data_IF_767598124323
#
_entry.id   IF_767598124323
#
_cell.length_a   1.000
_cell.length_b   1.000
_cell.length_c   1.000
_cell.angle_alpha   90.00
_cell.angle_beta   90.00
_cell.angle_gamma   90.00
#
_symmetry.space_group_name_H-M   'P 1'
#
loop_
_entity.id
_entity.type
_entity.pdbx_description
1 polymer ?
#
# COMPACT_ATOMS: atom_id res chain seq x y z
N UNK A 1 10.69 -2.80 -22.69
CA UNK A 1 9.76 -1.93 -22.26
C UNK A 1 10.29 -1.58 -21.10
N UNK A 2 10.79 -0.48 -20.60
CA UNK A 2 11.04 -0.09 -18.87
C UNK A 2 10.78 1.45 -18.65
N UNK A 3 9.91 1.59 -17.22
CA UNK A 3 9.97 2.92 -17.10
C UNK A 3 10.74 3.20 -15.89
N UNK A 4 11.13 5.00 -16.52
CA UNK A 4 12.28 5.22 -15.02
C UNK A 4 11.77 5.07 -13.74
N UNK A 5 10.14 5.63 -13.51
CA UNK A 5 9.97 6.00 -12.13
C UNK A 5 8.05 5.77 -12.21
N UNK A 6 7.76 5.27 -10.79
CA UNK A 6 6.50 5.11 -10.63
C UNK A 6 5.55 6.34 -9.98
N UNK A 7 4.62 6.56 -10.32
CA UNK A 7 4.06 8.14 -8.84
C UNK A 7 2.76 7.37 -8.89
N UNK A 8 2.35 7.37 -7.89
CA UNK A 8 1.20 6.82 -7.45
C UNK A 8 0.33 7.87 -6.19
N UNK A 9 -1.16 8.39 -7.11
CA UNK A 9 -1.85 9.50 -6.99
C UNK A 9 -2.74 9.57 -6.30
N UNK A 10 -3.71 9.90 -5.25
CA UNK A 10 -5.10 9.66 -4.75
C UNK A 10 -4.67 8.62 -4.04
N UNK A 11 -3.80 8.12 -3.70
CA UNK A 11 -3.70 6.96 -2.62
C UNK A 11 -4.68 7.43 -1.02
N UNK A 12 -4.38 5.43 -0.49
CA UNK A 12 -4.74 5.98 0.89
C UNK A 12 -4.35 5.14 2.08
N UNK A 13 -4.82 5.42 3.21
CA UNK A 13 -3.99 4.62 4.36
C UNK A 13 -4.67 3.30 4.36
N UNK A 14 -3.87 2.17 4.59
CA UNK A 14 -4.12 1.08 4.77
C UNK A 14 -5.58 0.68 5.23
N UNK A 15 -6.47 -0.47 4.81
CA UNK A 15 -7.32 -1.04 6.17
C UNK A 15 -7.23 -1.16 7.13
N UNK A 16 -8.34 -0.60 7.94
CA UNK A 16 -8.70 -0.37 9.27
C UNK A 16 -7.93 0.57 10.04
N UNK A 17 -7.55 1.66 9.15
CA UNK A 17 -6.54 2.90 9.64
C UNK A 17 -7.77 4.08 10.11
N UNK A 18 -7.96 4.73 10.89
CA UNK A 18 -8.52 5.70 11.13
C UNK A 18 -8.12 6.90 10.41
N UNK A 19 -6.66 7.36 9.84
CA UNK A 19 -6.20 8.37 9.28
C UNK A 19 -7.14 8.30 8.00
N UNK A 20 -8.13 7.45 7.36
CA UNK A 20 -9.01 7.75 6.14
C UNK A 20 -10.42 7.27 6.31
N UNK A 21 -11.18 7.95 5.54
CA UNK A 21 -12.89 7.58 5.98
C UNK A 21 -13.42 6.43 4.92
N UNK A 22 -12.64 6.22 4.10
CA UNK A 22 -12.58 4.86 3.10
C UNK A 22 -11.24 3.83 3.25
N UNK A 23 -10.72 4.09 4.27
CA UNK A 23 -9.25 3.16 4.52
C UNK A 23 -9.62 1.37 3.91
N UNK A 24 -9.31 0.98 2.91
CA UNK A 24 -9.01 -0.64 2.59
C UNK A 24 -8.26 -0.49 2.04
N UNK A 25 -7.34 -1.58 1.58
CA UNK A 25 -6.96 -2.25 0.93
C UNK A 25 -7.19 -3.59 -0.51
N UNK A 26 -6.44 -2.80 -1.35
CA UNK A 26 -7.49 -3.94 -2.75
C UNK A 26 -8.65 -4.37 -2.74
N UNK A 27 -9.35 -4.33 -1.69
CA UNK A 27 -10.93 -4.61 -1.59
C UNK A 27 -11.32 -3.99 -0.03
N UNK A 28 -12.81 -4.24 -0.30
CA UNK A 28 -13.76 -3.73 1.33
C UNK A 28 -13.75 -5.45 2.02
N UNK A 29 -13.43 -6.31 1.44
CA UNK A 29 -13.28 -7.48 2.25
C UNK A 29 -12.81 -8.01 3.43
N UNK A 30 -11.48 -7.54 3.15
CA UNK A 30 -9.97 -7.47 3.94
C UNK A 30 -10.24 -6.02 5.00
N UNK A 31 -10.21 -6.77 6.14
CA UNK A 31 -9.82 -5.51 7.27
C UNK A 31 -8.53 -5.19 7.76
N UNK A 32 -7.84 -5.93 7.28
CA UNK A 32 -6.64 -5.63 8.22
C UNK A 32 -5.52 -6.44 6.60
N UNK A 33 -4.63 -6.01 6.02
CA UNK A 33 -3.51 -6.79 5.40
C UNK A 33 -2.42 -6.41 5.72
N UNK A 34 -1.55 -7.26 6.41
CA UNK A 34 -0.25 -7.25 7.03
C UNK A 34 1.18 -8.05 5.88
N UNK A 35 2.01 -7.31 5.90
CA UNK A 35 2.96 -8.22 5.08
C UNK A 35 4.66 -7.96 6.82
N UNK A 36 4.84 -8.96 6.81
CA UNK A 36 6.26 -9.28 8.08
C UNK A 36 5.37 -8.59 9.16
N UNK A 37 4.24 -9.08 9.76
CA UNK A 37 3.76 -8.25 11.33
C UNK A 37 3.46 -6.60 10.72
N UNK A 38 3.61 -5.70 9.49
CA UNK A 38 3.25 -4.60 9.55
C UNK A 38 2.68 -4.20 8.54
N UNK A 39 1.29 -3.19 8.26
CA UNK A 39 0.40 -3.06 8.15
C UNK A 39 0.45 -2.83 6.70
N UNK A 40 0.06 -3.13 5.71
CA UNK A 40 0.23 -3.17 4.24
C UNK A 40 -0.57 -2.20 3.82
N UNK A 41 -0.58 -1.17 2.87
CA UNK A 41 -1.51 0.06 1.76
C UNK A 41 -1.15 -0.58 0.33
N UNK A 42 -2.24 -0.25 -0.08
CA UNK A 42 -2.34 -0.28 -1.44
C UNK A 42 -0.61 0.52 -2.50
N UNK A 43 -0.36 1.05 -1.35
CA UNK A 43 0.89 1.69 -1.42
C UNK A 43 2.01 0.73 -1.22
N UNK A 44 2.12 0.24 -0.28
CA UNK A 44 3.36 -1.14 0.39
C UNK A 44 3.18 -2.19 -1.14
N UNK A 45 2.40 -2.34 -1.45
CA UNK A 45 1.42 -3.64 -2.58
C UNK A 45 2.32 -3.20 -3.62
N UNK A 46 1.82 -1.90 -4.09
CA UNK A 46 2.40 -1.74 -5.57
C UNK A 46 3.58 -1.50 -5.56
N UNK A 47 4.30 -0.28 -4.47
CA UNK A 47 5.80 -0.32 -4.46
C UNK A 47 7.03 -1.20 -4.31
N UNK A 48 6.74 -2.52 -3.76
CA UNK A 48 7.11 -3.25 -3.62
C UNK A 48 7.23 -4.07 -4.83
N UNK A 49 5.95 -4.15 -5.53
CA UNK A 49 5.64 -4.74 -6.98
C UNK A 49 6.41 -3.83 -8.16
N UNK A 50 6.78 -2.48 -7.96
CA UNK A 50 7.14 -1.90 -8.76
C UNK A 50 8.86 -1.78 -8.51
N UNK A 51 9.42 -1.92 -7.58
CA UNK A 51 10.45 -2.36 -6.96
C UNK A 51 11.13 -3.59 -7.36
N UNK A 52 10.28 -4.64 -7.79
CA UNK A 52 10.36 -6.01 -8.12
C UNK A 52 10.94 -5.97 -9.56
N UNK A 53 10.78 -5.33 -10.33
CA UNK A 53 10.65 -4.55 -12.02
C UNK A 53 11.85 -3.62 -11.48
N UNK A 54 12.65 -3.40 -11.20
CA UNK A 54 13.62 -2.53 -10.80
C UNK A 54 13.30 -1.01 -11.14
N UNK A 55 11.46 -0.80 -11.00
CA UNK A 55 11.35 0.47 -11.08
C UNK A 55 10.73 1.54 -10.09
N UNK A 56 11.32 2.57 -9.36
CA UNK A 56 11.45 3.44 -7.85
C UNK A 56 9.97 4.03 -8.04
N UNK A 57 9.47 3.93 -7.06
CA UNK A 57 8.12 4.57 -6.62
C UNK A 57 8.65 6.09 -6.32
N UNK A 58 8.39 6.97 -7.06
CA UNK A 58 9.34 8.21 -6.39
C UNK A 58 8.19 9.58 -6.04
N UNK A 59 7.47 9.10 -5.98
CA UNK A 59 5.98 10.20 -5.72
C UNK A 59 4.54 9.44 -5.10
N UNK A 60 4.32 9.79 -4.08
CA UNK A 60 2.86 9.23 -4.02
C UNK A 60 1.93 11.05 -3.00
N UNK A 61 0.83 10.91 -3.31
CA UNK A 61 -0.17 11.78 -3.04
C UNK A 61 -1.37 11.00 -2.69
N UNK A 62 -1.87 11.46 -1.26
CA UNK A 62 -3.00 10.99 -0.46
C UNK A 62 -3.46 11.33 0.98
N UNK A 63 -4.04 10.52 1.57
CA UNK A 63 -3.86 11.20 2.83
C UNK A 63 -2.97 11.50 3.97
N UNK A 64 -2.83 12.22 4.76
CA UNK A 64 -1.70 12.66 6.14
C UNK A 64 -1.08 11.07 6.66
N UNK A 65 -1.47 10.16 6.58
CA UNK A 65 -1.65 8.69 7.32
C UNK A 65 -0.58 7.84 6.56
N UNK A 66 -1.28 7.75 5.17
CA UNK A 66 -0.03 7.05 4.29
C UNK A 66 0.75 7.72 3.81
N UNK A 67 0.87 9.27 3.95
CA UNK A 67 1.91 10.14 3.49
C UNK A 67 3.63 9.40 4.80
N UNK A 68 2.39 9.61 6.04
CA UNK A 68 3.26 9.41 7.26
C UNK A 68 3.77 7.66 6.85
N UNK A 69 2.91 6.71 6.83
CA UNK A 69 3.42 5.47 6.35
C UNK A 69 4.44 5.20 5.05
N UNK A 70 4.27 6.40 4.42
CA UNK A 70 5.55 6.33 2.85
C UNK A 70 6.56 6.39 3.26
N UNK A 71 6.67 7.75 4.22
CA UNK A 71 8.11 7.86 4.79
C UNK A 71 8.83 7.02 5.92
N UNK A 72 7.90 6.09 6.66
CA UNK A 72 8.51 4.96 7.01
C UNK A 72 9.24 3.94 6.53
N UNK A 73 8.35 4.25 5.23
CA UNK A 73 8.77 2.61 3.92
C UNK A 73 10.47 3.37 3.61
N UNK A 74 10.16 4.60 2.89
CA UNK A 74 11.51 5.52 2.23
C UNK A 74 11.33 6.60 2.60
N UNK A 75 12.49 7.07 3.22
CA UNK A 75 12.37 8.36 3.69
C UNK A 75 12.63 9.68 2.01
N UNK A 76 13.25 8.87 1.22
CA UNK A 76 13.54 9.56 -0.57
C UNK A 76 12.21 9.38 -1.07
N UNK A 77 10.94 8.68 -1.02
CA UNK A 77 9.97 9.24 -1.59
C UNK A 77 9.20 10.24 -0.85
N UNK A 78 9.13 11.01 -2.33
CA UNK A 78 8.54 11.92 -1.73
C UNK A 78 6.71 12.10 -1.98
N UNK A 79 5.89 12.14 -0.85
CA UNK A 79 5.18 11.97 -0.15
C UNK A 79 4.06 13.63 -0.29
N UNK A 80 3.23 13.94 -0.74
CA UNK A 80 2.44 14.86 -0.66
C UNK A 80 0.74 14.68 -0.13
N UNK A 81 0.32 14.99 1.17
CA UNK A 81 -0.63 15.07 1.87
C UNK A 81 -1.59 16.01 1.43
N UNK A 82 -2.64 15.93 0.90
CA UNK A 82 -3.43 16.57 -0.14
C UNK A 82 -5.41 16.65 1.14
N UNK A 83 -5.30 15.64 2.14
CA UNK A 83 -6.12 15.64 2.75
C UNK A 83 -5.77 14.82 4.34
N UNK A 84 -6.88 15.33 5.35
CA UNK A 84 -6.69 14.14 6.40
C UNK A 84 -7.72 13.51 6.80
N UNK A 85 -7.88 12.91 7.54
CA UNK A 85 -9.50 12.23 8.00
C UNK A 85 -9.96 12.16 8.92
N UNK A 86 -10.70 12.04 9.92
CA UNK A 86 -11.49 12.71 11.08
C UNK A 86 -12.77 12.14 11.13
N UNK A 87 -12.34 10.48 11.78
CA UNK A 87 -13.87 9.87 11.66
C UNK A 87 -14.24 9.65 10.27
N UNK A 88 -15.66 9.65 9.96
CA UNK A 88 -16.82 9.73 8.65
C UNK A 88 -16.22 10.62 7.79
N UNK A 89 -15.29 11.98 8.08
CA UNK A 89 -15.26 12.72 6.88
C UNK A 89 -13.41 13.23 6.95
N UNK A 90 -13.37 13.97 6.16
CA UNK A 90 -12.12 14.65 5.30
C UNK A 90 -12.08 15.74 5.69
N UNK A 91 -10.42 16.47 5.67
CA UNK A 91 -10.24 18.20 6.01
C UNK A 91 -9.55 17.95 4.76
N UNK A 92 -9.89 18.64 3.42
CA UNK A 92 -9.42 18.62 2.54
C UNK A 92 -8.88 19.84 1.79
N UNK A 93 -7.45 20.20 1.37
CA UNK A 93 -7.44 20.90 0.66
C UNK A 93 -7.74 21.25 -0.69
N UNK A 94 -8.27 23.10 -1.19
CA UNK A 94 -9.28 22.83 -2.26
C UNK A 94 -8.48 22.13 -3.70
N UNK A 95 -9.21 22.14 -4.41
CA UNK A 95 -8.65 21.61 -5.42
C UNK A 95 -7.74 22.08 -6.61
N UNK A 96 -7.54 23.34 -6.70
CA UNK A 96 -6.72 24.22 -6.90
C UNK A 96 -5.00 24.09 -6.59
N UNK A 97 -5.61 24.18 -4.83
CA UNK A 97 -4.15 24.14 -3.91
C UNK A 97 -3.78 22.50 -4.08
N UNK A 98 -4.70 21.66 -4.43
CA UNK A 98 -3.97 20.34 -4.48
C UNK A 98 -3.39 20.23 -5.87
N UNK A 99 -3.99 19.76 -6.78
CA UNK A 99 -3.38 20.35 -7.93
C UNK A 99 -1.94 20.77 -8.09
N UNK A 100 -1.88 22.15 -7.38
CA UNK A 100 -0.48 22.86 -7.34
C UNK A 100 0.35 22.46 -6.60
N UNK A 101 -0.21 21.66 -5.25
CA UNK A 101 0.84 21.15 -4.39
C UNK A 101 1.43 19.50 -5.03
N UNK A 102 0.16 19.02 -5.53
CA UNK A 102 0.66 17.31 -6.82
C UNK A 102 1.74 18.34 -7.74
N UNK A 103 1.76 18.74 -8.23
CA UNK A 103 2.59 19.16 -9.60
C UNK A 103 3.96 19.43 -9.14
N UNK A 104 3.98 20.52 -8.05
CA UNK A 104 5.37 20.47 -7.18
C UNK A 104 6.07 19.64 -6.52
N UNK A 105 5.30 18.79 -6.13
CA UNK A 105 6.05 17.72 -5.42
C UNK A 105 6.45 16.55 -6.97
N UNK A 106 5.49 16.23 -7.50
CA UNK A 106 5.89 15.56 -8.60
C UNK A 106 7.13 15.97 -9.35
N UNK A 107 7.25 17.41 -9.85
CA UNK A 107 8.35 17.99 -10.04
C UNK A 107 9.48 17.56 -9.51
N UNK A 108 9.62 17.90 -8.40
CA UNK A 108 10.89 17.41 -7.27
C UNK A 108 11.21 16.10 -6.83
N UNK A 109 10.06 15.22 -7.35
CA UNK A 109 10.25 13.81 -6.69
C UNK A 109 11.04 13.39 -7.98
N UNK A 110 11.38 13.96 -9.09
CA UNK A 110 12.33 13.78 -10.31
C UNK A 110 14.10 14.07 -10.02
N UNK A 111 13.75 15.16 -8.87
CA UNK A 111 15.15 15.92 -8.77
C UNK A 111 16.31 14.71 -8.56
N UNK A 112 17.29 14.28 -8.84
CA UNK A 112 18.44 13.39 -7.86
C UNK A 112 18.34 11.94 -8.28
N UNK A 113 18.89 11.07 -7.40
CA UNK A 113 18.89 9.96 -7.61
C UNK A 113 17.65 9.27 -7.31
N UNK A 114 17.07 8.71 -8.64
CA UNK A 114 15.82 7.91 -8.43
C UNK A 114 15.68 6.18 -7.62
N UNK A 115 17.22 6.42 -7.77
CA UNK A 115 17.45 4.58 -7.27
C UNK A 115 17.33 4.22 -5.94
N UNK A 116 17.20 5.52 -4.90
CA UNK A 116 17.08 5.33 -3.71
C UNK A 116 15.72 5.08 -3.34
N UNK A 117 14.88 5.46 -3.98
CA UNK A 117 13.58 4.80 -4.23
C UNK A 117 13.27 3.62 -4.21
N UNK A 118 13.88 2.63 -4.49
CA UNK A 118 13.65 1.60 -4.51
C UNK A 118 13.43 0.75 -3.34
N UNK A 119 12.50 0.09 -2.75
CA UNK A 119 12.50 -0.82 -1.67
C UNK A 119 12.83 -1.75 -1.75
N UNK A 120 13.70 -2.25 -1.12
CA UNK A 120 13.93 -3.67 -0.39
C UNK A 120 12.70 -4.91 -0.27
N UNK A 121 12.74 -5.80 -1.54
CA UNK A 121 11.68 -6.97 -1.28
C UNK A 121 12.49 -7.73 -0.29
N UNK A 122 12.08 -8.09 1.02
CA UNK A 122 12.17 -9.17 1.69
C UNK A 122 12.52 -10.80 1.23
N UNK A 123 13.69 -11.20 1.35
CA UNK A 123 13.40 -12.39 0.89
C UNK A 123 12.47 -13.52 1.27
N UNK A 124 11.46 -13.08 2.79
CA UNK A 124 10.53 -13.87 2.92
C UNK A 124 10.07 -13.03 3.14
N UNK A 125 8.56 -13.40 2.76
CA UNK A 125 6.82 -13.10 2.72
C UNK A 125 6.23 -13.64 3.56
N UNK A 126 5.76 -13.09 4.87
CA UNK A 126 4.70 -13.32 5.34
C UNK A 126 3.46 -12.78 5.56
N UNK A 127 2.39 -12.83 4.77
CA UNK A 127 1.26 -11.71 4.67
C UNK A 127 0.29 -12.56 5.46
N UNK A 128 -0.41 -11.51 6.47
CA UNK A 128 -1.46 -11.90 6.89
C UNK A 128 -2.57 -11.51 6.65
N UNK A 129 -4.24 -11.99 6.17
CA UNK A 129 -5.16 -10.92 5.76
C UNK A 129 -6.50 -11.53 6.80
N UNK A 130 -6.97 -10.48 7.24
CA UNK A 130 -8.12 -10.30 8.58
C UNK A 130 -9.09 -9.77 7.58
N UNK A 131 -10.15 -10.74 7.57
CA UNK A 131 -11.50 -10.37 7.22
C UNK A 131 -12.30 -10.04 8.18
N UNK A 132 -13.61 -9.44 7.68
CA UNK A 132 -14.45 -8.73 8.61
C UNK A 132 -15.51 -10.11 8.74
N UNK A 133 -15.80 -10.90 7.63
CA UNK A 133 -16.21 -11.94 8.19
C UNK A 133 -15.76 -13.42 7.93
N UNK A 134 -15.64 -14.18 9.06
CA UNK A 134 -15.06 -15.31 9.40
C UNK A 134 -15.45 -16.78 7.90
N UNK A 135 -16.64 -16.41 7.27
CA UNK A 135 -16.77 -17.04 6.04
C UNK A 135 -15.64 -17.17 4.93
N UNK A 136 -15.70 -15.45 4.98
CA UNK A 136 -14.88 -15.34 3.80
C UNK A 136 -13.12 -15.61 4.31
N UNK A 137 -12.83 -15.94 5.19
CA UNK A 137 -11.66 -16.45 5.59
C UNK A 137 -11.35 -17.47 5.27
N UNK A 138 -12.66 -18.27 5.99
CA UNK A 138 -12.65 -19.79 5.48
C UNK A 138 -12.40 -20.24 4.14
N UNK A 139 -13.28 -19.09 3.34
CA UNK A 139 -13.53 -19.11 1.78
C UNK A 139 -11.95 -19.25 1.20
N UNK A 140 -10.85 -18.12 1.64
CA UNK A 140 -10.10 -18.12 0.88
C UNK A 140 -8.88 -18.82 1.43
N UNK A 141 -9.24 -19.53 2.52
CA UNK A 141 -8.06 -20.56 3.60
C UNK A 141 -7.87 -21.63 1.91
N UNK A 142 -8.86 -21.59 1.02
CA UNK A 142 -8.71 -22.96 0.10
C UNK A 142 -7.45 -22.10 -1.38
N UNK A 143 -7.12 -21.06 -1.17
CA UNK A 143 -6.26 -20.63 -1.96
C UNK A 143 -4.78 -21.72 -1.61
N UNK A 144 -3.61 -22.37 -2.65
CA UNK A 144 -2.90 -23.08 -2.63
C UNK A 144 -1.97 -22.56 -1.62
N UNK A 145 -1.12 -23.11 -0.83
CA UNK A 145 -0.54 -23.02 0.56
C UNK A 145 -0.90 -21.63 1.65
N UNK A 146 -2.39 -21.21 1.53
CA UNK A 146 -2.87 -20.61 2.53
C UNK A 146 -2.96 -21.36 3.90
N UNK A 147 -3.32 -20.91 5.31
CA UNK A 147 -3.05 -21.57 6.38
C UNK A 147 -3.84 -20.34 7.53
N UNK A 148 -4.61 -21.56 8.60
CA UNK A 148 -5.24 -20.02 9.27
C UNK A 148 -4.38 -19.85 10.31
N UNK A 149 -4.28 -18.62 10.89
CA UNK A 149 -3.55 -17.97 11.75
C UNK A 149 -4.53 -17.00 12.44
N UNK A 150 -5.65 -17.21 12.77
CA UNK A 150 -6.82 -17.09 13.20
C UNK A 150 -8.26 -17.44 12.76
N UNK A 151 -9.49 -17.06 13.61
CA UNK A 151 -10.35 -17.22 13.61
C UNK A 151 -11.05 -16.65 11.88
N UNK A 152 -10.68 -15.40 11.80
CA UNK A 152 -10.76 -14.75 11.04
C UNK A 152 -9.56 -14.37 9.65
N UNK A 153 -8.47 -15.23 10.48
CA UNK A 153 -6.96 -14.19 9.53
C UNK A 153 -6.50 -15.14 8.86
N UNK A 154 -6.00 -15.42 7.77
CA UNK A 154 -5.46 -16.24 6.93
C UNK A 154 -3.98 -15.92 6.87
N UNK A 155 -3.14 -16.90 6.40
CA UNK A 155 -1.56 -16.26 6.07
C UNK A 155 -1.16 -17.25 5.01
N UNK A 156 -0.45 -16.72 4.20
CA UNK A 156 0.26 -17.10 2.92
C UNK A 156 1.94 -16.62 3.26
N UNK A 157 2.70 -17.58 3.10
CA UNK A 157 4.15 -17.68 3.24
C UNK A 157 4.83 -17.47 1.65
N UNK A 158 5.56 -16.94 1.07
CA UNK A 158 6.34 -16.95 -0.12
C UNK A 158 7.56 -16.32 -0.04
N UNK A 159 8.96 -17.06 -0.90
CA UNK A 159 9.88 -16.12 -1.27
C UNK A 159 10.01 -15.74 -2.72
N UNK A 160 8.70 -15.11 -2.90
CA UNK A 160 8.52 -14.77 -4.31
C UNK A 160 7.55 -13.79 -4.31
N UNK A 161 7.78 -12.53 -4.46
CA UNK A 161 6.65 -10.99 -4.31
C UNK A 161 5.76 -11.71 -5.31
N UNK A 162 6.12 -11.94 -6.71
CA UNK A 162 5.43 -11.96 -7.69
C UNK A 162 3.81 -13.22 -7.32
N UNK A 163 4.08 -14.32 -5.99
CA UNK A 163 3.55 -15.20 -6.06
C UNK A 163 2.30 -14.34 -4.86
N UNK A 164 3.37 -13.61 -4.10
CA UNK A 164 1.98 -12.41 -3.46
C UNK A 164 1.16 -11.78 -4.24
N UNK A 165 1.52 -11.37 -5.19
CA UNK A 165 0.42 -10.63 -6.00
C UNK A 165 -0.13 -11.33 -6.41
N UNK A 166 0.10 -12.71 -7.03
CA UNK A 166 -1.28 -13.27 -7.65
C UNK A 166 -1.98 -14.17 -6.74
N UNK A 167 -1.48 -14.10 -5.31
CA UNK A 167 -2.16 -14.63 -4.16
C UNK A 167 -3.69 -13.41 -3.72
N UNK A 168 -2.65 -12.14 -3.70
CA UNK A 168 -3.61 -10.86 -3.04
C UNK A 168 -4.73 -11.03 -4.53
N UNK A 169 -3.93 -11.06 -5.55
CA UNK A 169 -5.38 -10.71 -6.76
C UNK A 169 -6.54 -11.92 -6.79
N UNK A 170 -6.67 -13.20 -5.69
CA UNK A 170 -7.61 -14.21 -5.79
C UNK A 170 -8.55 -14.11 -4.38
N UNK A 171 -7.70 -13.78 -3.46
CA UNK A 171 -8.24 -13.52 -2.02
C UNK A 171 -8.59 -12.34 -1.54
N UNK A 172 -7.92 -10.99 -2.00
CA UNK A 172 -9.32 -9.58 -1.65
C UNK A 172 -9.99 -9.12 -2.50
#
# INVERSE_FOLDING_TARGET
>A
ESFDAVMMVGYHSEAGSEANSLAHTLSSDAVAIRINGKAASEFTVHALASSMLGVPTVFVSGDKGLIDHVAEASPHITGCAVKEGRGQSTITMTPSAAVKAIRQGAEASLEGDLSKCLLHIPDHLAVEITYGNPVLAYRHSWYPGMVHAGERTIRFESENYFDVLRMLNYVT
#
